data_IF_459261589573
#
_entry.id   IF_459261589573
#
_cell.length_a   1.000
_cell.length_b   1.000
_cell.length_c   1.000
_cell.angle_alpha   90.00
_cell.angle_beta   90.00
_cell.angle_gamma   90.00
#
_symmetry.space_group_name_H-M   'P 1'
#
loop_
_entity.id
_entity.type
_entity.pdbx_description
1 polymer ?
#
# COMPACT_ATOMS: atom_id res chain seq x y z
N UNK A 1 5.04 -23.20 11.76
CA UNK A 1 3.98 -22.29 11.52
C UNK A 1 2.94 -21.64 10.57
N UNK A 2 3.96 -21.13 9.60
CA UNK A 2 3.44 -20.90 8.25
C UNK A 2 2.57 -21.60 7.49
N UNK A 3 2.74 -22.69 7.08
CA UNK A 3 2.14 -23.83 6.40
C UNK A 3 1.07 -24.06 7.14
N UNK A 4 0.92 -23.70 8.18
CA UNK A 4 -1.00 -23.55 9.00
C UNK A 4 -1.64 -22.75 8.68
N UNK A 5 -1.28 -21.67 8.63
CA UNK A 5 -1.68 -20.40 9.02
C UNK A 5 -1.99 -20.15 7.01
N UNK A 6 -0.63 -20.88 6.47
CA UNK A 6 -1.33 -20.74 4.62
C UNK A 6 -1.58 -19.23 4.13
N UNK A 7 -2.22 -19.04 3.31
CA UNK A 7 -2.35 -17.84 2.83
C UNK A 7 -3.12 -17.04 3.06
N UNK A 8 -3.94 -16.75 3.96
CA UNK A 8 -5.16 -16.66 4.50
C UNK A 8 -5.51 -15.10 4.97
N UNK A 9 -4.45 -14.73 5.46
CA UNK A 9 -3.50 -13.13 6.06
C UNK A 9 -4.21 -12.19 4.98
N UNK A 10 -2.56 -12.48 4.04
CA UNK A 10 -2.96 -12.10 2.75
C UNK A 10 -3.71 -11.70 1.86
N UNK A 11 -4.71 -12.91 2.30
CA UNK A 11 -5.80 -12.58 1.10
C UNK A 11 -6.97 -11.96 2.17
N UNK A 12 -6.97 -11.70 3.14
CA UNK A 12 -7.82 -10.78 4.26
C UNK A 12 -6.96 -9.39 3.33
N UNK A 13 -5.96 -9.26 3.74
CA UNK A 13 -5.47 -7.54 3.09
C UNK A 13 -5.66 -6.94 2.29
N UNK A 14 -5.94 -8.22 0.90
CA UNK A 14 -5.96 -8.11 -0.33
C UNK A 14 -7.30 -7.56 -0.35
N UNK A 15 -8.45 -7.96 0.36
CA UNK A 15 -9.83 -7.81 0.36
C UNK A 15 -9.95 -6.17 0.93
N UNK A 16 -9.25 -6.05 2.00
CA UNK A 16 -9.03 -4.47 2.62
C UNK A 16 -8.92 -3.38 1.95
N UNK A 17 -7.64 -3.96 1.03
CA UNK A 17 -6.96 -2.65 0.05
C UNK A 17 -8.19 -2.89 -1.45
N UNK A 18 -9.21 -3.66 -1.47
CA UNK A 18 -9.86 -3.76 -2.56
C UNK A 18 -9.88 -4.94 -3.92
N UNK A 19 -8.81 -5.55 -3.48
CA UNK A 19 -8.66 -6.52 -4.13
C UNK A 19 -7.93 -6.98 -5.29
N UNK A 20 -7.32 -8.16 -5.92
CA UNK A 20 -6.17 -7.32 -7.25
C UNK A 20 -6.97 -7.87 -8.63
N UNK A 21 -7.24 -7.57 -9.42
CA UNK A 21 -7.52 -8.06 -10.83
C UNK A 21 -7.36 -9.40 -11.07
N UNK A 22 -5.88 -9.72 -10.80
CA UNK A 22 -5.22 -10.83 -10.74
C UNK A 22 -5.87 -12.13 -10.24
N UNK A 23 -6.41 -11.79 -9.19
CA UNK A 23 -7.31 -12.82 -8.68
C UNK A 23 -8.93 -12.67 -8.32
N UNK A 24 -9.57 -11.74 -8.64
CA UNK A 24 -10.33 -11.37 -8.38
C UNK A 24 -11.18 -11.46 -10.27
N UNK A 25 -10.63 -11.66 -11.09
CA UNK A 25 -10.54 -11.25 -12.65
C UNK A 25 -11.35 -10.37 -13.26
N UNK A 26 -12.72 -10.88 -13.63
CA UNK A 26 -13.86 -9.84 -14.60
C UNK A 26 -14.64 -8.96 -13.30
N UNK A 27 -14.80 -9.77 -12.18
CA UNK A 27 -15.46 -9.50 -11.12
C UNK A 27 -14.98 -7.96 -10.16
N UNK A 28 -13.47 -7.84 -10.39
CA UNK A 28 -12.90 -7.12 -9.46
C UNK A 28 -13.56 -5.45 -9.79
N UNK A 29 -13.62 -5.08 -9.06
CA UNK A 29 -14.18 -3.22 -9.44
C UNK A 29 -13.24 -2.44 -7.98
N UNK A 30 -12.52 -1.69 -8.63
CA UNK A 30 -12.10 -0.47 -7.52
C UNK A 30 -13.20 -0.16 -6.77
N UNK A 31 -12.71 -0.27 -5.15
CA UNK A 31 -13.40 0.66 -3.90
C UNK A 31 -12.58 1.87 -3.73
N UNK A 32 -11.23 2.35 -4.17
CA UNK A 32 -10.40 3.19 -4.29
C UNK A 32 -10.10 3.80 -5.23
N UNK A 33 -9.98 5.63 -5.08
CA UNK A 33 -8.64 6.34 -6.10
C UNK A 33 -7.58 5.63 -6.13
N UNK A 34 -6.79 6.10 -7.38
CA UNK A 34 -5.66 5.33 -7.09
C UNK A 34 -4.95 5.96 -6.24
N UNK A 35 -4.86 7.52 -5.61
CA UNK A 35 -4.51 7.89 -4.86
C UNK A 35 -4.43 7.75 -3.24
N UNK A 36 -5.81 7.19 -3.24
CA UNK A 36 -6.12 6.63 -1.76
C UNK A 36 -5.60 5.18 -1.71
N UNK A 37 -5.31 4.45 -2.78
CA UNK A 37 -5.26 2.63 -2.84
C UNK A 37 -3.38 3.24 -2.32
N UNK A 38 -2.99 4.02 -2.81
CA UNK A 38 -0.96 4.49 -3.07
C UNK A 38 -1.19 4.87 -1.44
N UNK A 39 -1.65 5.55 -0.79
CA UNK A 39 -1.58 6.22 -0.09
C UNK A 39 -2.23 5.61 1.17
N UNK A 40 -2.92 4.21 0.94
CA UNK A 40 -2.66 3.02 2.09
C UNK A 40 -1.95 2.14 2.03
N UNK A 41 -1.53 1.59 1.01
CA UNK A 41 -0.21 0.78 0.69
C UNK A 41 1.23 1.20 1.69
N UNK A 42 1.71 2.58 1.39
CA UNK A 42 2.47 3.97 1.74
C UNK A 42 2.26 3.54 3.05
N UNK A 43 1.26 4.22 3.89
CA UNK A 43 0.64 4.58 5.18
C UNK A 43 0.64 3.39 6.12
N UNK A 44 0.28 2.19 5.66
CA UNK A 44 -0.13 1.17 6.43
C UNK A 44 0.95 0.33 6.89
N UNK A 45 1.37 -0.07 5.60
CA UNK A 45 2.36 -0.79 4.91
C UNK A 45 4.05 -0.40 4.91
N UNK A 46 4.34 0.69 4.57
CA UNK A 46 5.36 1.66 4.38
C UNK A 46 5.93 0.93 3.10
N UNK A 47 4.88 0.14 2.28
CA UNK A 47 5.37 -0.33 0.55
C UNK A 47 4.66 0.53 -0.23
N UNK A 48 6.18 0.43 -1.28
CA UNK A 48 6.10 1.71 -2.07
C UNK A 48 5.71 1.15 -3.72
N UNK A 49 4.79 1.95 -4.55
CA UNK A 49 4.49 1.51 -5.76
C UNK A 49 3.88 2.58 -6.39
N UNK A 50 4.64 2.91 -7.58
CA UNK A 50 4.43 4.16 -8.44
C UNK A 50 5.12 5.56 -8.19
N UNK A 51 4.85 5.59 -6.70
CA UNK A 51 5.19 6.72 -5.95
C UNK A 51 5.30 6.14 -4.43
N UNK A 52 6.74 6.16 -4.08
CA UNK A 52 7.20 5.99 -2.48
C UNK A 52 7.13 7.46 -1.82
N UNK A 53 6.15 7.70 -1.60
CA UNK A 53 6.60 9.18 -0.60
C UNK A 53 6.95 8.85 0.76
N UNK A 54 8.08 9.99 1.50
CA UNK A 54 8.54 9.68 2.59
C UNK A 54 8.42 11.32 3.71
N UNK A 55 9.04 10.79 4.41
CA UNK A 55 9.29 12.25 5.16
C UNK A 55 11.14 11.92 5.78
N UNK A 56 11.50 13.20 5.03
CA UNK A 56 12.64 13.56 5.65
C UNK A 56 13.54 14.91 5.48
N UNK A 57 14.70 14.39 5.86
CA UNK A 57 15.51 15.74 6.05
C UNK A 57 15.35 16.72 4.91
N UNK A 58 15.07 18.03 4.86
CA UNK A 58 14.85 19.25 3.67
C UNK A 58 16.66 19.64 3.55
N UNK A 59 17.15 18.76 2.11
CA UNK A 59 18.39 19.12 1.47
C UNK A 59 18.78 20.54 1.81
N UNK A 60 17.53 21.60 1.43
CA UNK A 60 18.30 23.10 1.91
C UNK A 60 18.05 23.69 3.37
N UNK A 61 17.28 23.10 4.30
CA UNK A 61 17.47 23.21 5.46
C UNK A 61 17.48 21.34 6.46
N UNK A 62 18.80 21.60 6.85
CA UNK A 62 18.31 20.14 7.86
C UNK A 62 18.24 20.27 9.01
N UNK A 63 17.61 21.44 9.63
CA UNK A 63 16.79 21.40 10.75
C UNK A 63 15.07 21.00 10.34
N UNK A 64 14.94 20.74 9.26
CA UNK A 64 13.63 20.60 9.03
C UNK A 64 13.40 19.44 7.95
N UNK A 65 12.15 18.98 8.06
CA UNK A 65 11.93 17.84 7.42
C UNK A 65 10.65 18.16 6.40
N UNK A 66 10.54 17.54 5.31
CA UNK A 66 9.84 17.74 4.55
C UNK A 66 8.90 16.22 3.30
N UNK A 67 7.81 16.48 2.91
CA UNK A 67 7.57 15.11 2.47
C UNK A 67 8.43 15.04 1.18
N UNK A 68 8.90 13.90 0.79
CA UNK A 68 10.33 14.05 -0.36
C UNK A 68 9.37 12.91 -1.59
#
# INVERSE_FOLDING_TARGET
QIRKIGDTPLKEILKQLGGWPVVDGSNWKPIYTIEVLLGKIRGDYNEGALLEPWVGPDDKNSSANILQ
#
